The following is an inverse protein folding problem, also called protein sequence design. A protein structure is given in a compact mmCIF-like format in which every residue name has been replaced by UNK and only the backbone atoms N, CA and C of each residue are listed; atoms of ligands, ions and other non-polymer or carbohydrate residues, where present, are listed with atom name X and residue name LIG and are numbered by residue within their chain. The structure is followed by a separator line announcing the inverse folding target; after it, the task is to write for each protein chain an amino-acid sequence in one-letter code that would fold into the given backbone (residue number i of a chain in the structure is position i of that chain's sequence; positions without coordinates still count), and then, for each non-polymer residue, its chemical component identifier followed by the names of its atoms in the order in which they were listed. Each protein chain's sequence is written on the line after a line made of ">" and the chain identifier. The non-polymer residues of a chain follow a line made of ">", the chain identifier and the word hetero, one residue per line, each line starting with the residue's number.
data_IF_525333145285
#
_entry.id   IF_525333145285
#
_cell.length_a   1.000
_cell.length_b   1.000
_cell.length_c   1.000
_cell.angle_alpha   90.00
_cell.angle_beta   90.00
_cell.angle_gamma   90.00
#
_symmetry.space_group_name_H-M   'P 1'
#
loop_
_entity.id
_entity.type
_entity.pdbx_description
1 polymer ?
#
# COMPACT_ATOMS: atom_id res chain seq x y z
N UNK A 1 6.27 -8.98 29.75
CA UNK A 1 5.27 -9.28 29.70
C UNK A 1 4.65 -9.57 27.61
N UNK A 2 4.75 -10.93 27.83
CA UNK A 2 3.83 -11.83 27.05
C UNK A 2 2.39 -11.17 26.64
N UNK A 3 1.78 -11.14 26.06
CA UNK A 3 0.49 -11.21 25.57
C UNK A 3 0.21 -12.25 24.34
N UNK A 4 -0.50 -13.21 24.39
CA UNK A 4 -1.34 -14.41 23.51
C UNK A 4 -2.49 -13.70 23.12
N UNK A 5 -2.10 -13.28 21.65
CA UNK A 5 -3.10 -13.27 20.92
C UNK A 5 -4.03 -14.19 20.50
N UNK A 6 -4.84 -14.61 21.15
CA UNK A 6 -6.01 -15.80 20.78
C UNK A 6 -6.93 -15.30 19.74
N UNK A 7 -6.68 -16.35 18.49
CA UNK A 7 -7.65 -16.12 17.73
C UNK A 7 -8.96 -15.44 17.45
N UNK A 8 -9.11 -14.41 17.68
CA UNK A 8 -10.55 -13.76 17.14
C UNK A 8 -11.25 -13.07 15.86
N UNK A 9 -11.70 -13.50 15.18
CA UNK A 9 -12.09 -12.65 13.83
C UNK A 9 -12.00 -11.10 13.93
N UNK A 10 -11.08 -10.85 13.12
CA UNK A 10 -11.52 -9.20 13.62
C UNK A 10 -11.86 -8.91 12.22
N UNK A 11 -12.71 -9.09 12.06
CA UNK A 11 -14.00 -8.48 11.19
C UNK A 11 -15.65 -8.56 12.06
N UNK A 12 -16.19 -7.82 11.80
CA UNK A 12 -17.99 -7.45 12.54
C UNK A 12 -17.72 -7.07 14.12
N UNK A 13 -18.00 -5.75 14.56
CA UNK A 13 -18.08 -5.14 15.38
C UNK A 13 -16.97 -3.96 15.90
N UNK A 14 -17.19 -3.01 14.65
CA UNK A 14 -16.38 -1.65 15.56
C UNK A 14 -17.43 -0.71 14.43
N UNK A 15 -18.40 -0.38 14.75
CA UNK A 15 -19.46 0.51 13.91
C UNK A 15 -18.29 2.02 14.44
N UNK A 16 -18.36 2.89 13.23
CA UNK A 16 -17.84 3.91 13.88
C UNK A 16 -15.97 3.98 13.53
N UNK A 17 -15.93 3.92 11.60
CA UNK A 17 -14.85 4.90 11.64
C UNK A 17 -13.25 5.52 12.20
N UNK A 18 -13.18 5.04 13.00
CA UNK A 18 -11.81 4.99 14.07
C UNK A 18 -10.64 4.16 13.07
N UNK A 19 -10.01 5.08 11.53
CA UNK A 19 -8.76 4.58 10.85
C UNK A 19 -7.61 3.65 12.46
N UNK A 20 -7.50 2.15 11.62
CA UNK A 20 -6.65 1.61 11.83
C UNK A 20 -5.01 2.16 12.62
N UNK A 21 -5.03 3.04 12.04
CA UNK A 21 -3.89 4.09 12.08
C UNK A 21 -4.09 5.36 13.50
N UNK A 22 -5.05 5.69 13.43
CA UNK A 22 -5.25 6.25 14.63
C UNK A 22 -5.69 5.53 15.80
N UNK A 23 -5.64 4.44 15.91
CA UNK A 23 -5.69 3.10 17.19
C UNK A 23 -4.47 2.96 17.36
N UNK A 24 -3.55 3.13 16.45
CA UNK A 24 -1.76 2.27 16.51
C UNK A 24 -1.05 3.45 17.06
N UNK A 25 -1.16 4.64 16.88
CA UNK A 25 -0.75 5.62 17.53
C UNK A 25 -1.16 5.99 18.98
N UNK A 26 -2.51 5.61 19.45
CA UNK A 26 -2.62 5.53 20.54
C UNK A 26 -2.46 4.49 22.14
N UNK A 27 -1.61 3.57 21.31
CA UNK A 27 -1.12 2.44 21.65
C UNK A 27 0.42 2.30 22.35
N UNK A 28 1.46 2.97 21.35
CA UNK A 28 2.31 3.60 21.11
C UNK A 28 2.76 5.12 21.70
N UNK A 29 2.81 5.38 22.69
CA UNK A 29 3.17 6.60 23.23
C UNK A 29 5.00 6.41 22.88
N UNK A 30 5.18 7.73 22.25
CA UNK A 30 7.01 7.95 21.92
C UNK A 30 7.18 8.09 20.51
N UNK A 31 7.71 9.37 20.52
CA UNK A 31 8.02 10.16 19.33
C UNK A 31 9.38 9.10 18.28
N UNK A 32 8.78 8.17 18.27
CA UNK A 32 9.79 7.17 17.14
C UNK A 32 9.03 7.58 15.55
N UNK A 33 9.55 8.50 14.65
CA UNK A 33 8.98 8.24 13.28
C UNK A 33 8.22 6.51 13.33
N UNK A 34 7.12 6.76 13.10
CA UNK A 34 5.88 5.65 12.78
C UNK A 34 6.40 5.00 11.60
N UNK A 35 6.97 4.00 10.90
CA UNK A 35 7.73 3.15 9.57
C UNK A 35 6.47 2.82 9.18
N UNK A 36 5.12 2.87 8.62
CA UNK A 36 3.97 2.38 8.00
C UNK A 36 4.15 1.34 7.83
N UNK A 37 3.29 0.10 8.07
CA UNK A 37 3.63 -1.17 7.37
C UNK A 37 2.28 -1.93 6.93
N UNK A 38 2.96 -2.77 6.02
CA UNK A 38 1.53 -3.26 5.57
C UNK A 38 1.37 -4.69 5.71
N UNK A 39 0.19 -5.14 6.82
CA UNK A 39 0.07 -6.26 7.30
C UNK A 39 -0.63 -7.03 6.04
N UNK A 40 0.29 -8.66 5.89
CA UNK A 40 -0.18 -9.31 4.66
C UNK A 40 -0.18 -10.76 5.55
N UNK A 41 -1.10 -11.33 5.44
CA UNK A 41 -0.81 -12.99 5.42
C UNK A 41 -0.92 -13.65 4.17
N UNK A 42 0.04 -14.46 4.44
CA UNK A 42 0.55 -15.61 3.48
C UNK A 42 -0.47 -16.78 4.05
N UNK A 43 0.01 -18.14 2.98
CA UNK A 43 -0.39 -19.07 3.54
C UNK A 43 0.32 -19.86 5.23
N UNK A 44 1.82 -19.45 5.10
CA UNK A 44 2.00 -19.82 6.65
C UNK A 44 1.99 -19.18 7.76
N UNK A 45 2.02 -17.72 7.49
CA UNK A 45 2.11 -16.69 8.89
C UNK A 45 1.95 -15.27 8.48
N UNK A 46 1.67 -14.47 9.45
CA UNK A 46 1.12 -13.04 9.25
C UNK A 46 2.70 -12.08 8.79
N UNK A 47 2.77 -11.12 8.06
CA UNK A 47 4.33 -10.56 8.35
C UNK A 47 3.94 -8.92 8.02
N UNK A 48 4.80 -8.73 8.60
CA UNK A 48 4.59 -6.86 8.86
C UNK A 48 5.64 -6.68 8.26
N UNK A 49 4.91 -5.96 6.79
CA UNK A 49 5.86 -5.37 5.91
C UNK A 49 6.19 -3.84 5.68
N UNK A 50 7.55 -3.29 5.93
CA UNK A 50 7.13 -2.10 5.98
C UNK A 50 6.95 -1.34 4.46
N UNK A 51 6.30 -0.55 4.51
CA UNK A 51 5.54 0.58 3.15
C UNK A 51 6.88 1.06 2.15
N UNK A 52 8.11 1.37 3.14
CA UNK A 52 8.89 1.82 2.22
C UNK A 52 9.26 1.00 1.22
N UNK A 53 9.29 -0.25 1.68
CA UNK A 53 9.99 -1.61 0.63
C UNK A 53 8.83 -2.01 -0.70
N UNK A 54 7.50 -1.31 -0.03
CA UNK A 54 6.27 -1.55 -1.04
C UNK A 54 6.51 -0.99 -2.71
N UNK A 55 7.09 -1.52 -3.56
CA UNK A 55 6.82 -0.58 -4.77
C UNK A 55 5.49 -0.55 -5.40
N UNK A 56 5.12 -1.68 -5.72
CA UNK A 56 3.50 -2.01 -6.43
C UNK A 56 2.76 -3.03 -6.12
N UNK A 57 1.63 -2.43 -6.00
CA UNK A 57 0.60 -4.20 -5.51
C UNK A 57 -0.57 -4.28 -7.40
N UNK A 58 -0.02 -5.82 -7.93
CA UNK A 58 -0.79 -5.87 -8.67
C UNK A 58 -1.83 -6.95 -8.67
N UNK A 59 -2.65 -7.33 -9.39
CA UNK A 59 -3.77 -8.31 -9.58
C UNK A 59 -2.89 -9.27 -9.72
N UNK A 60 -3.04 -10.35 -9.42
CA UNK A 60 -2.30 -11.74 -9.51
C UNK A 60 -2.59 -12.37 -11.27
N UNK A 61 -1.58 -12.62 -11.91
CA UNK A 61 -2.22 -12.68 -13.22
C UNK A 61 -2.89 -14.21 -13.28
N UNK A 62 -2.57 -15.21 -12.65
CA UNK A 62 -3.42 -16.69 -12.68
C UNK A 62 -4.30 -16.82 -11.41
N UNK A 63 -4.28 -16.67 -10.31
CA UNK A 63 -4.93 -16.55 -8.99
C UNK A 63 -5.80 -15.38 -8.49
N UNK A 64 -6.93 -16.18 -9.15
CA UNK A 64 -8.22 -14.92 -8.76
C UNK A 64 -8.30 -14.99 -7.28
N UNK A 65 -8.74 -13.69 -6.83
CA UNK A 65 -8.79 -12.88 -5.71
C UNK A 65 -7.66 -13.09 -4.65
N UNK A 66 -5.87 -13.11 -5.78
CA UNK A 66 -5.10 -12.95 -5.19
C UNK A 66 -4.59 -11.55 -5.73
N UNK A 67 -3.80 -10.86 -4.36
CA UNK A 67 -2.73 -10.26 -5.25
C UNK A 67 -1.03 -10.31 -4.93
N UNK A 68 -0.65 -9.69 -6.20
CA UNK A 68 1.35 -9.97 -5.89
C UNK A 68 1.69 -8.60 -5.47
N UNK A 69 2.06 -8.37 -4.25
CA UNK A 69 2.79 -7.12 -4.19
C UNK A 69 4.42 -7.31 -4.09
N UNK A 70 4.97 -6.69 -5.26
CA UNK A 70 6.34 -6.10 -5.33
C UNK A 70 7.36 -5.26 -4.25
N UNK A 71 8.12 -5.83 -3.27
CA UNK A 71 8.77 -5.40 -3.09
C UNK A 71 10.62 -5.16 -3.80
N UNK A 72 11.64 -4.55 -3.02
CA UNK A 72 13.25 -4.64 -3.78
C UNK A 72 13.72 -5.96 -3.62
N UNK A 73 13.00 -6.72 -2.91
CA UNK A 73 14.01 -8.08 -2.17
C UNK A 73 13.18 -9.12 -3.04
N UNK A 74 11.74 -9.27 -3.11
CA UNK A 74 11.39 -10.12 -2.98
C UNK A 74 9.65 -10.08 -3.39
N UNK A 75 8.52 -10.87 -3.95
CA UNK A 75 7.24 -10.23 -4.57
C UNK A 75 6.51 -11.60 -3.25
N UNK A 76 5.35 -11.03 -2.97
CA UNK A 76 4.35 -11.32 -1.86
C UNK A 76 3.06 -11.92 -2.76
N UNK A 77 2.57 -13.37 -2.79
CA UNK A 77 1.25 -13.68 -3.51
C UNK A 77 0.47 -13.19 -2.23
N UNK A 78 -1.00 -12.91 -1.96
CA UNK A 78 -1.65 -12.41 -0.92
C UNK A 78 -3.05 -12.54 -1.27
N UNK A 79 -3.76 -13.42 -0.54
CA UNK A 79 -4.76 -13.51 -0.85
C UNK A 79 -5.91 -11.96 -0.22
N UNK A 80 -5.83 -10.92 -1.00
CA UNK A 80 -7.13 -9.74 -0.59
C UNK A 80 -7.26 -9.16 -2.39
N UNK A 81 -7.63 -7.84 -2.07
CA UNK A 81 -8.26 -7.06 -3.42
C UNK A 81 -7.72 -5.64 -3.28
N UNK A 82 -7.03 -5.38 -4.23
CA UNK A 82 -6.54 -4.10 -4.46
C UNK A 82 -7.57 -2.98 -4.28
N UNK A 83 -8.66 -3.28 -3.92
CA UNK A 83 -9.93 -1.97 -3.24
C UNK A 83 -9.71 -1.91 -1.59
N UNK A 84 -9.46 -3.20 -0.88
CA UNK A 84 -9.38 -2.91 0.01
C UNK A 84 -7.91 -1.97 0.48
N UNK A 85 -6.73 -2.97 -0.31
CA UNK A 85 -5.91 -2.25 0.18
C UNK A 85 -5.46 -0.35 -0.30
N UNK A 86 -6.11 -0.42 -1.35
CA UNK A 86 -6.17 0.91 -1.34
C UNK A 86 -7.05 1.95 -0.36
N UNK A 87 -8.45 1.17 0.09
CA UNK A 87 -8.86 1.88 1.11
C UNK A 87 -7.70 2.37 2.42
N UNK A 88 -7.80 0.71 2.55
CA UNK A 88 -6.66 0.56 3.93
C UNK A 88 -5.48 1.87 3.79
N UNK A 89 -4.78 1.94 2.68
CA UNK A 89 -3.19 2.49 2.81
C UNK A 89 -3.25 3.42 1.68
N UNK A 90 -4.20 4.24 1.52
CA UNK A 90 -4.33 5.88 1.30
C UNK A 90 -3.91 6.62 2.41
N UNK A 91 -3.26 7.50 2.14
CA UNK A 91 -2.71 8.49 0.73
C UNK A 91 -1.17 7.58 0.06
N UNK A 92 -0.97 6.79 0.63
CA UNK A 92 0.42 6.01 1.12
C UNK A 92 0.49 4.86 -0.63
N UNK A 93 -0.68 4.49 -0.76
CA UNK A 93 -0.69 3.12 -1.99
C UNK A 93 -1.78 3.96 -2.93
N UNK A 94 -1.56 4.04 -4.32
CA UNK A 94 -2.86 4.52 -5.04
C UNK A 94 -2.96 3.90 -6.19
N UNK A 95 -3.97 4.22 -6.40
CA UNK A 95 -4.41 3.19 -7.43
C UNK A 95 -3.97 3.84 -9.03
N UNK A 96 -3.00 3.66 -9.80
CA UNK A 96 -2.81 4.03 -11.10
C UNK A 96 -2.90 3.21 -12.32
N UNK A 97 -3.43 1.89 -12.33
CA UNK A 97 -4.24 0.90 -13.65
C UNK A 97 -5.04 0.24 -12.54
N UNK A 98 -6.54 -0.08 -13.38
CA UNK A 98 -7.31 -1.13 -12.64
C UNK A 98 -6.97 -2.51 -11.93
N UNK A 99 -6.01 -2.24 -12.29
CA UNK A 99 -5.04 -4.14 -11.88
C UNK A 99 -3.93 -3.50 -10.83
N UNK A 100 -3.51 -2.16 -10.69
CA UNK A 100 -2.38 -1.78 -10.04
C UNK A 100 -2.54 -0.38 -8.81
N UNK A 101 -1.78 -0.63 -7.89
CA UNK A 101 -1.66 0.55 -6.97
C UNK A 101 -0.13 0.92 -7.21
N UNK A 102 0.40 1.70 -7.34
CA UNK A 102 1.69 2.09 -6.65
C UNK A 102 2.07 2.90 -5.53
N UNK A 103 3.41 2.84 -4.77
CA UNK A 103 3.75 3.65 -3.86
C UNK A 103 3.55 4.86 -4.20
N UNK A 104 3.09 6.11 -3.89
CA UNK A 104 3.86 7.27 -4.50
C UNK A 104 5.32 7.79 -3.70
N UNK A 105 5.42 7.17 -3.27
CA UNK A 105 7.13 7.81 -2.39
C UNK A 105 8.24 6.85 -3.49
N UNK A 106 8.06 5.96 -3.86
CA UNK A 106 8.64 5.58 -5.07
C UNK A 106 8.86 5.45 -6.35
N UNK A 107 7.64 6.66 -6.63
CA UNK A 107 7.79 7.55 -7.90
C UNK A 107 8.87 8.43 -8.06
N UNK A 108 9.84 8.06 -8.81
CA UNK A 108 11.03 8.74 -9.37
C UNK A 108 10.39 9.82 -10.59
N UNK A 109 9.13 9.54 -11.82
CA UNK A 109 9.22 10.32 -12.65
C UNK A 109 7.70 9.69 -13.13
N UNK A 110 7.02 10.73 -14.12
CA UNK A 110 5.94 10.24 -14.69
C UNK A 110 5.79 10.84 -15.97
N UNK A 111 6.39 9.87 -16.82
CA UNK A 111 5.86 9.63 -18.15
C UNK A 111 5.09 9.63 -18.71
N UNK A 112 4.60 10.90 -19.16
CA UNK A 112 3.46 11.39 -19.69
C UNK A 112 3.22 10.55 -21.21
N UNK A 113 4.49 10.77 -22.10
CA UNK A 113 4.38 9.94 -23.60
C UNK A 113 4.25 8.95 -23.68
N UNK A 114 5.12 8.61 -23.03
CA UNK A 114 4.84 6.51 -22.59
C UNK A 114 3.26 6.17 -21.90
N UNK A 115 2.86 7.28 -21.10
CA UNK A 115 2.01 6.73 -20.19
C UNK A 115 2.73 6.12 -18.78
N UNK A 116 3.38 6.29 -18.26
CA UNK A 116 4.18 5.14 -17.36
C UNK A 116 4.67 5.86 -16.27
N UNK A 117 4.87 5.39 -14.99
CA UNK A 117 5.58 5.77 -13.70
C UNK A 117 6.61 5.14 -13.60
N UNK A 118 7.63 5.77 -13.69
CA UNK A 118 9.11 5.23 -13.70
C UNK A 118 9.42 5.35 -12.14
N UNK A 119 9.44 3.65 -11.62
CA UNK A 119 10.09 4.13 -10.19
C UNK A 119 10.92 3.47 -9.83
N UNK A 120 11.75 4.20 -8.49
CA UNK A 120 12.85 3.94 -8.04
C UNK A 120 14.09 2.78 -8.48
N UNK A 121 12.88 1.49 -8.96
CA UNK A 121 13.92 0.44 -9.30
C UNK A 121 13.97 0.51 -11.02
N UNK A 122 13.39 1.38 -11.34
CA UNK A 122 13.47 1.31 -12.71
C UNK A 122 12.77 1.31 -13.35
N UNK A 123 11.32 0.22 -13.01
CA UNK A 123 10.52 -0.15 -13.32
C UNK A 123 9.58 0.49 -14.05
N UNK A 124 8.90 0.37 -15.28
CA UNK A 124 7.81 1.45 -15.47
C UNK A 124 6.70 0.56 -15.32
N UNK A 125 5.79 1.20 -14.67
CA UNK A 125 3.95 1.08 -14.40
C UNK A 125 2.99 1.53 -15.20
N UNK A 126 2.05 0.93 -16.21
CA UNK A 126 1.60 1.96 -17.07
C UNK A 126 0.57 2.18 -15.92
N UNK A 127 -0.13 3.69 -16.13
CA UNK A 127 -1.22 3.80 -15.36
C UNK A 127 -2.09 4.55 -16.76
N UNK A 128 -3.66 4.41 -15.91
CA UNK A 128 -4.77 5.09 -17.32
C UNK A 128 -5.37 6.53 -17.10
N UNK A 129 -5.42 6.98 -18.48
CA UNK A 129 -5.74 8.11 -18.64
C UNK A 129 -6.63 8.98 -17.53
N UNK A 130 -7.54 7.97 -17.35
CA UNK A 130 -8.61 8.46 -16.20
C UNK A 130 -8.37 8.58 -14.91
N UNK A 131 -7.11 8.27 -14.05
CA UNK A 131 -6.38 8.56 -13.10
C UNK A 131 -5.28 9.44 -12.92
N UNK A 132 -4.67 9.50 -14.25
CA UNK A 132 -3.38 10.56 -14.73
C UNK A 132 -3.66 12.01 -13.09
N UNK A 133 -4.38 12.51 -13.69
CA UNK A 133 -5.29 13.68 -13.54
C UNK A 133 -4.92 13.36 -11.53
N UNK A 134 -6.11 12.55 -10.81
CA UNK A 134 -6.07 12.17 -9.16
C UNK A 134 -4.15 11.90 -8.91
N UNK A 135 -3.86 10.93 -9.67
CA UNK A 135 -2.41 10.41 -9.42
C UNK A 135 -1.53 11.36 -9.54
N UNK A 136 -1.50 12.20 -10.46
CA UNK A 136 -0.49 13.79 -10.23
C UNK A 136 -0.39 14.46 -9.57
N UNK A 137 -2.06 14.74 -8.88
CA UNK A 137 -2.47 15.79 -8.17
C UNK A 137 -1.55 15.39 -6.58
N UNK A 138 -2.06 14.04 -6.13
CA UNK A 138 -1.62 13.27 -5.09
C UNK A 138 0.10 13.26 -5.13
N UNK A 139 0.88 12.87 -6.20
CA UNK A 139 1.93 12.82 -6.64
C UNK A 139 2.82 14.48 -6.19
N UNK A 140 1.92 15.59 -6.38
CA UNK A 140 2.61 16.60 -6.50
C UNK A 140 2.53 17.47 -4.80
N UNK A 141 1.60 17.22 -4.59
CA UNK A 141 0.94 17.57 -2.82
C UNK A 141 1.78 16.77 -2.05
N UNK A 142 2.48 15.64 -2.09
CA UNK A 142 3.66 14.90 -1.20
C UNK A 142 4.97 15.91 -1.01
N UNK A 143 5.12 16.60 -2.29
CA UNK A 143 6.17 17.59 -2.36
C UNK A 143 6.20 18.80 -1.68
N UNK A 144 4.57 19.01 -0.96
CA UNK A 144 4.57 20.65 -0.17
C UNK A 144 4.96 19.79 1.38
N UNK A 145 4.52 18.86 1.70
CA UNK A 145 4.60 18.29 3.44
C UNK A 145 5.82 18.45 3.89
N UNK A 146 6.64 18.66 3.26
CA UNK A 146 8.64 18.06 3.34
C UNK A 146 9.04 20.01 2.86
N UNK A 147 8.10 21.20 3.20
CA UNK A 147 8.68 22.30 3.41
C UNK A 147 8.82 23.07 4.28
#
# INVERSE_FOLDING_TARGET
>A
MVLFYHSGRFNDRLGNGVSFLLFYSMLIGEGGLIMPFLMIRTAKEWIKLPLDQVYDITSHPDKAHYVRIKTAGKSYDVLDSLSRLEKEYSPVLVRCHRNCLVNLSKIREIDVEKKALILESNRPIAFSRRRYQELRQLWLNKGEEIR
#
